data_IF_889620675974
#
_entry.id   IF_889620675974
#
_cell.length_a   1.000
_cell.length_b   1.000
_cell.length_c   1.000
_cell.angle_alpha   90.00
_cell.angle_beta   90.00
_cell.angle_gamma   90.00
#
_symmetry.space_group_name_H-M   'P 1'
#
loop_
_entity.id
_entity.type
_entity.pdbx_description
1 polymer ?
#
# COMPACT_ATOMS: atom_id res chain seq x y z
N UNK A 1 -10.65 16.32 6.52
CA UNK A 1 -10.75 14.46 6.52
C UNK A 1 -10.50 14.39 8.01
N UNK A 2 -11.38 13.12 8.70
CA UNK A 2 -11.12 12.50 9.91
C UNK A 2 -10.36 11.21 10.04
N UNK A 3 -9.57 11.20 11.47
CA UNK A 3 -8.98 10.35 11.85
C UNK A 3 -9.34 8.52 10.94
N UNK A 4 -10.69 8.66 11.11
CA UNK A 4 -11.69 6.91 10.56
C UNK A 4 -11.33 7.09 8.94
N UNK A 5 -11.64 8.49 8.54
CA UNK A 5 -11.55 8.48 6.60
C UNK A 5 -9.59 8.00 6.54
N UNK A 6 -8.94 8.44 7.04
CA UNK A 6 -7.66 8.18 6.72
C UNK A 6 -7.69 6.55 6.85
N UNK A 7 -7.69 6.40 7.98
CA UNK A 7 -7.56 4.98 8.34
C UNK A 7 -8.55 3.90 7.27
N UNK A 8 -9.77 4.19 6.78
CA UNK A 8 -10.50 3.56 5.71
C UNK A 8 -9.38 3.20 4.01
N UNK A 9 -9.11 4.54 4.02
CA UNK A 9 -7.93 4.48 2.98
C UNK A 9 -7.04 3.27 3.25
N UNK A 10 -6.35 3.35 4.30
CA UNK A 10 -5.15 2.41 4.45
C UNK A 10 -5.58 1.14 4.87
N UNK A 11 -6.53 0.85 4.98
CA UNK A 11 -7.36 -0.69 5.17
C UNK A 11 -8.20 -0.82 4.42
N UNK A 12 -8.63 -0.06 3.02
CA UNK A 12 -9.11 -0.54 1.67
C UNK A 12 -7.92 -0.80 0.89
N UNK A 13 -6.62 -0.09 1.12
CA UNK A 13 -5.64 -0.36 0.29
C UNK A 13 -4.92 -2.09 0.89
N UNK A 14 -5.03 -2.12 2.18
CA UNK A 14 -4.38 -3.31 2.67
C UNK A 14 -5.34 -4.22 2.00
N UNK A 15 -6.99 -4.37 1.93
CA UNK A 15 -7.62 -5.01 1.60
C UNK A 15 -7.67 -5.67 0.05
N UNK A 16 -7.31 -4.61 -0.68
CA UNK A 16 -6.71 -4.63 -2.20
C UNK A 16 -5.73 -5.76 -2.60
N UNK A 17 -4.52 -5.54 -1.09
CA UNK A 17 -3.75 -5.98 -2.02
C UNK A 17 -3.71 -7.51 -1.28
N UNK A 18 -4.05 -7.74 -0.62
CA UNK A 18 -4.76 -9.09 0.06
C UNK A 18 -5.30 -10.02 -0.99
N UNK A 19 -6.55 -9.34 -1.34
CA UNK A 19 -7.17 -10.26 -2.95
C UNK A 19 -6.04 -10.19 -4.11
N UNK A 20 -5.02 -8.90 -4.38
CA UNK A 20 -4.01 -9.42 -5.47
C UNK A 20 -3.32 -10.57 -4.91
N UNK A 21 -2.78 -10.86 -3.71
CA UNK A 21 -2.24 -12.25 -3.17
C UNK A 21 -2.83 -13.34 -3.55
N UNK A 22 -3.94 -13.31 -2.96
CA UNK A 22 -4.60 -14.50 -3.08
C UNK A 22 -5.20 -14.85 -4.36
N UNK A 23 -5.56 -13.91 -4.97
CA UNK A 23 -5.62 -13.78 -7.11
C UNK A 23 -4.48 -14.81 -7.37
N UNK A 24 -3.31 -14.28 -7.49
CA UNK A 24 -2.17 -14.81 -7.94
C UNK A 24 -2.07 -16.37 -7.06
N UNK A 25 -2.30 -16.34 -6.06
CA UNK A 25 -1.91 -18.10 -5.53
C UNK A 25 -2.92 -19.00 -5.90
N UNK A 26 -4.15 -18.67 -5.81
CA UNK A 26 -5.28 -19.27 -6.40
C UNK A 26 -4.98 -20.13 -7.43
N UNK A 27 -4.49 -19.13 -8.39
CA UNK A 27 -4.36 -19.06 -10.01
C UNK A 27 -3.04 -20.06 -10.69
N UNK A 28 -2.47 -19.98 -9.41
CA UNK A 28 -0.58 -20.10 -10.00
C UNK A 28 -0.16 -19.15 -11.10
N UNK A 29 -0.38 -18.36 -10.93
CA UNK A 29 -0.32 -17.32 -12.28
C UNK A 29 -0.49 -16.02 -12.16
N UNK A 30 1.16 -15.19 -12.57
CA UNK A 30 0.78 -14.11 -12.57
C UNK A 30 0.13 -13.23 -13.67
N UNK A 31 -0.88 -12.06 -13.46
CA UNK A 31 -1.68 -11.91 -15.18
C UNK A 31 -1.38 -10.38 -14.78
N UNK A 32 -1.34 -9.63 -16.15
CA UNK A 32 -1.68 -7.94 -16.37
C UNK A 32 -2.99 -7.47 -15.56
N UNK A 33 -3.99 -8.39 -15.45
CA UNK A 33 -4.82 -7.65 -14.03
C UNK A 33 -4.13 -7.43 -12.64
N UNK A 34 -3.06 -7.90 -12.71
CA UNK A 34 -2.35 -7.85 -11.18
C UNK A 34 -1.66 -7.07 -11.37
N UNK A 35 -0.97 -6.73 -12.19
CA UNK A 35 -0.53 -5.29 -12.70
C UNK A 35 -1.42 -4.44 -12.90
N UNK A 36 -2.51 -4.51 -13.25
CA UNK A 36 -3.10 -3.61 -13.14
C UNK A 36 -3.72 -2.95 -11.55
N UNK A 37 -4.27 -3.83 -10.68
CA UNK A 37 -4.50 -3.71 -9.56
C UNK A 37 -3.77 -3.63 -8.70
N UNK A 38 -2.22 -3.20 -8.72
CA UNK A 38 -0.99 -2.97 -8.11
C UNK A 38 -0.94 -1.62 -8.35
N UNK A 39 -1.25 -0.71 -9.26
CA UNK A 39 -1.08 0.41 -10.28
C UNK A 39 -2.33 1.42 -9.21
N UNK A 40 -3.47 0.31 -9.43
CA UNK A 40 -4.60 1.09 -8.17
C UNK A 40 -4.33 0.87 -7.07
N UNK A 41 -3.54 0.12 -6.29
CA UNK A 41 -2.96 0.35 -4.76
C UNK A 41 -2.41 1.14 -4.64
N UNK A 42 -1.03 1.38 -5.37
CA UNK A 42 -0.38 2.39 -5.42
C UNK A 42 -1.09 3.90 -5.91
N UNK A 43 -2.07 4.38 -6.47
CA UNK A 43 -3.01 5.41 -6.90
C UNK A 43 -3.92 5.57 -4.94
N UNK A 44 -4.20 4.37 -4.77
CA UNK A 44 -4.45 4.21 -2.99
C UNK A 44 -3.81 5.23 -2.13
N UNK A 45 -2.49 4.28 -2.23
CA UNK A 45 -1.47 4.71 -0.98
C UNK A 45 -0.92 6.37 -1.23
N UNK A 46 -0.74 6.76 -2.78
CA UNK A 46 -0.54 8.12 -2.80
C UNK A 46 -1.68 9.04 -2.32
N UNK A 47 -2.75 8.51 -2.75
CA UNK A 47 -4.08 9.50 -2.07
C UNK A 47 -4.08 9.66 -0.40
N UNK A 48 -3.78 8.69 0.23
CA UNK A 48 -3.53 8.33 1.47
C UNK A 48 -2.07 9.29 1.90
N UNK A 49 -0.75 8.80 1.35
CA UNK A 49 0.11 9.86 1.61
C UNK A 49 -0.24 11.47 1.52
N UNK A 50 -0.87 11.90 0.36
CA UNK A 50 -1.68 13.28 -0.10
C UNK A 50 -2.68 14.16 1.57
N UNK A 51 -3.06 13.00 2.01
CA UNK A 51 -3.79 13.09 2.98
C UNK A 51 -3.10 13.44 4.00
N UNK A 52 -2.19 12.98 4.75
CA UNK A 52 -1.22 12.27 5.72
C UNK A 52 -0.47 13.93 5.38
N UNK A 53 0.11 13.88 4.39
CA UNK A 53 0.99 15.28 4.29
C UNK A 53 -0.17 16.82 4.23
N UNK A 54 -1.01 16.73 4.29
CA UNK A 54 -2.16 18.17 4.23
C UNK A 54 -2.79 18.02 5.91
N UNK A 55 -2.26 16.47 6.93
CA UNK A 55 -2.41 16.61 8.26
C UNK A 55 -1.32 17.47 8.93
N UNK A 56 -0.49 16.92 8.29
CA UNK A 56 1.63 16.79 8.55
C UNK A 56 1.06 18.78 8.87
N UNK A 57 1.23 19.17 7.61
CA UNK A 57 1.11 20.46 7.27
C UNK A 57 0.71 21.33 8.33
N UNK A 58 -1.10 20.75 8.84
CA UNK A 58 -2.30 21.85 9.50
C UNK A 58 -1.65 21.72 11.05
N UNK A 59 -1.17 20.22 11.49
CA UNK A 59 -1.08 20.36 13.18
C UNK A 59 0.16 19.90 13.32
N UNK A 60 0.80 20.26 14.25
CA UNK A 60 2.56 19.93 14.79
C UNK A 60 2.89 18.76 14.95
N UNK A 61 3.32 18.29 13.45
CA UNK A 61 4.45 17.16 13.00
C UNK A 61 4.39 15.66 14.13
N UNK A 62 3.78 16.01 15.00
CA UNK A 62 4.23 14.91 16.40
C UNK A 62 3.66 13.32 15.79
N UNK A 63 4.05 12.38 15.61
CA UNK A 63 3.22 10.75 15.09
C UNK A 63 2.57 10.83 13.83
N UNK A 64 2.63 11.95 12.73
CA UNK A 64 2.39 11.77 11.48
C UNK A 64 3.85 11.55 10.50
N UNK A 65 4.58 11.55 10.88
CA UNK A 65 5.98 11.51 9.95
C UNK A 65 6.32 10.08 9.83
N UNK A 66 6.35 9.17 11.10
CA UNK A 66 6.26 7.64 10.65
C UNK A 66 5.55 6.85 9.93
N UNK A 67 4.07 7.53 10.23
CA UNK A 67 2.94 7.07 9.26
C UNK A 67 3.16 7.81 7.67
N UNK A 68 3.75 8.94 7.28
CA UNK A 68 4.14 9.29 6.07
C UNK A 68 5.53 8.20 5.33
N UNK A 69 6.26 8.25 6.28
CA UNK A 69 7.75 7.47 5.91
C UNK A 69 7.12 5.73 5.09
N UNK A 70 6.29 5.35 6.08
CA UNK A 70 5.77 3.77 5.75
C UNK A 70 4.92 4.53 4.77
N UNK A 71 3.86 4.87 4.73
CA UNK A 71 2.88 5.04 3.31
C UNK A 71 3.48 5.20 2.08
N UNK A 72 4.89 6.01 1.99
CA UNK A 72 5.60 6.54 0.98
C UNK A 72 6.80 4.92 0.93
N UNK A 73 7.12 4.48 1.95
CA UNK A 73 7.79 3.11 1.43
C UNK A 73 6.77 1.88 0.79
N UNK A 74 5.79 1.47 1.20
CA UNK A 74 4.85 0.66 0.99
C UNK A 74 4.75 0.59 -0.65
N UNK A 75 4.14 2.35 -1.18
CA UNK A 75 4.03 2.83 -2.16
C UNK A 75 5.10 1.95 -3.26
N UNK A 76 6.42 2.86 -3.09
CA UNK A 76 7.56 2.27 -3.59
C UNK A 76 7.55 0.78 -4.28
N UNK A 77 7.55 0.16 -2.95
CA UNK A 77 7.68 -1.44 -2.94
C UNK A 77 6.80 -2.10 -4.40
N UNK A 78 5.30 -1.46 -3.86
CA UNK A 78 4.19 -1.83 -5.23
C UNK A 78 4.31 -1.14 -6.24
N UNK A 79 5.09 -0.09 -6.35
CA UNK A 79 5.06 0.13 -7.80
C UNK A 79 6.01 -0.36 -8.40
N UNK A 80 7.75 -0.58 -7.38
CA UNK A 80 8.21 -1.40 -8.33
C UNK A 80 7.83 -2.93 -8.30
N UNK A 81 6.94 -3.85 -7.59
CA UNK A 81 6.68 -4.78 -7.80
C UNK A 81 5.65 -5.08 -8.96
N UNK A 82 4.73 -3.68 -9.48
CA UNK A 82 4.29 -3.88 -10.56
C UNK A 82 4.85 -3.41 -11.89
N UNK A 83 5.91 -2.80 -11.70
CA UNK A 83 7.04 -2.87 -13.00
C UNK A 83 7.42 -4.41 -13.14
N UNK A 84 8.00 -4.82 -11.61
CA UNK A 84 8.73 -6.39 -11.88
C UNK A 84 7.20 -7.07 -12.92
N UNK A 85 6.24 -6.91 -12.67
CA UNK A 85 5.29 -7.75 -13.18
C UNK A 85 4.71 -7.03 -14.58
N UNK A 86 5.51 -6.33 -14.88
CA UNK A 86 4.73 -4.82 -16.38
C UNK A 86 4.49 -5.84 -17.26
N UNK A 87 3.28 -5.79 -18.17
CA UNK A 87 2.95 -6.90 -19.47
C UNK A 87 3.80 -6.88 -20.24
N UNK A 88 4.91 -6.22 -20.40
CA UNK A 88 5.85 -6.30 -21.40
C UNK A 88 6.71 -7.89 -21.00
N UNK A 89 7.10 -7.64 -19.71
CA UNK A 89 7.75 -8.82 -18.69
C UNK A 89 7.17 -10.19 -18.64
N UNK A 90 6.04 -10.13 -18.33
CA UNK A 90 4.90 -11.38 -18.30
C UNK A 90 4.95 -12.39 -19.27
N UNK A 91 5.37 -11.29 -20.93
CA UNK A 91 5.75 -12.47 -21.84
C UNK A 91 6.90 -12.39 -22.38
N UNK A 92 8.24 -12.28 -21.68
CA UNK A 92 9.53 -12.51 -22.32
C UNK A 92 10.14 -13.08 -20.82
N UNK A 93 10.06 -13.08 -19.68
CA UNK A 93 10.29 -13.74 -18.64
C UNK A 93 9.61 -14.65 -17.76
N UNK A 94 9.79 -16.25 -17.55
CA UNK A 94 8.96 -16.78 -16.11
C UNK A 94 9.12 -15.77 -14.98
N UNK A 95 8.07 -15.27 -14.34
CA UNK A 95 8.05 -14.61 -12.84
C UNK A 95 7.38 -15.85 -11.85
N UNK A 96 7.64 -16.09 -10.96
CA UNK A 96 7.18 -16.92 -9.95
C UNK A 96 6.17 -16.84 -8.89
N UNK A 97 5.09 -17.27 -9.40
CA UNK A 97 3.88 -16.95 -8.89
C UNK A 97 4.15 -16.57 -7.58
N UNK A 98 4.80 -18.12 -6.83
CA UNK A 98 5.18 -18.21 -5.02
C UNK A 98 6.04 -16.97 -5.46
N UNK A 99 7.36 -16.50 -5.62
CA UNK A 99 8.07 -15.16 -5.52
C UNK A 99 7.04 -13.98 -5.02
N UNK A 100 6.17 -13.38 -6.42
CA UNK A 100 4.76 -12.00 -6.10
C UNK A 100 4.33 -12.39 -4.66
N UNK A 101 4.11 -13.70 -4.52
CA UNK A 101 2.77 -13.85 -3.10
C UNK A 101 3.61 -13.57 -2.01
N UNK A 102 4.96 -13.99 -2.08
CA UNK A 102 5.91 -13.52 -0.52
C UNK A 102 6.31 -12.06 -0.65
N UNK A 103 6.48 -11.44 -2.23
CA UNK A 103 6.54 -10.23 -1.65
C UNK A 103 5.43 -9.59 -1.42
N UNK A 104 4.05 -9.58 -1.84
CA UNK A 104 3.17 -9.02 -1.35
C UNK A 104 2.75 -9.32 -0.23
N UNK A 105 3.10 -10.62 0.95
CA UNK A 105 3.07 -10.37 2.16
C UNK A 105 3.84 -10.24 2.76
N UNK A 106 4.98 -9.34 2.41
CA UNK A 106 5.65 -8.72 3.07
C UNK A 106 5.14 -7.11 2.70
N UNK A 107 4.60 -6.61 1.90
CA UNK A 107 3.55 -5.76 2.06
C UNK A 107 2.82 -5.49 2.33
N UNK A 108 1.58 -6.58 2.85
CA UNK A 108 0.33 -6.94 4.02
C UNK A 108 0.95 -6.59 5.08
N UNK A 109 2.21 -7.05 5.73
CA UNK A 109 2.72 -6.98 7.22
C UNK A 109 3.08 -5.38 7.39
N UNK A 110 3.84 -4.70 6.47
CA UNK A 110 4.12 -3.25 6.33
C UNK A 110 2.46 -2.57 6.55
N UNK A 111 1.64 -2.65 5.66
CA UNK A 111 0.30 -2.34 5.52
C UNK A 111 0.07 -2.34 7.37
N UNK A 112 -0.31 -3.52 7.53
CA UNK A 112 -0.58 -3.55 9.36
C UNK A 112 0.12 -2.71 9.78
N UNK A 113 1.65 -2.57 9.86
CA UNK A 113 2.22 -1.89 10.46
C UNK A 113 1.80 -0.33 10.50
N UNK A 114 1.57 0.26 9.40
CA UNK A 114 0.84 1.40 8.82
C UNK A 114 -0.38 1.78 9.22
N UNK A 115 -1.34 0.76 9.93
CA UNK A 115 -2.57 0.77 10.62
C UNK A 115 -2.09 1.25 11.73
N UNK A 116 -1.30 0.69 12.43
CA UNK A 116 -0.99 0.81 13.81
C UNK A 116 -0.90 1.97 14.39
N UNK A 117 0.29 2.57 13.48
CA UNK A 117 0.74 3.94 13.62
C UNK A 117 -0.25 4.90 13.05
N UNK A 118 -1.33 4.83 12.14
CA UNK A 118 -2.15 5.61 11.88
C UNK A 118 -3.15 5.15 13.28
N UNK A 119 -3.23 4.38 13.99
CA UNK A 119 -4.40 4.48 15.15
C UNK A 119 -3.62 5.52 16.35
N UNK A 120 -2.24 5.51 16.42
CA UNK A 120 -1.26 6.16 17.29
C UNK A 120 -1.58 8.16 16.98
N UNK A 121 -2.10 7.98 15.61
CA UNK A 121 -1.99 9.57 15.39
C UNK A 121 -3.28 10.02 16.25
N UNK A 122 -2.77 11.59 16.90
CA UNK A 122 -3.50 12.46 17.32
C UNK A 122 -4.11 13.86 16.57
N UNK A 123 -5.52 13.39 15.62
CA UNK A 123 -5.60 14.57 15.22
C UNK A 123 -6.60 15.52 16.42
N UNK A 124 -6.09 16.63 16.39
CA UNK A 124 -7.11 17.96 16.94
C UNK A 124 -6.79 17.45 18.44
N UNK A 125 -5.61 16.85 19.13
CA UNK A 125 -4.94 17.14 20.31
C UNK A 125 -4.96 18.54 20.80
N UNK A 126 -5.82 19.45 21.49
CA UNK A 126 -5.37 20.37 22.41
C UNK A 126 -4.15 20.27 22.89
N UNK A 127 -3.17 21.35 22.25
CA UNK A 127 -1.91 21.94 22.84
C UNK A 127 -2.02 22.05 24.44
#
# INVERSE_FOLDING_TARGET
MTKTQIKVIALNASRQLKAVAKDVYNRDLVTTINHDQLKEISATLNDLYGVLDTQYQRSLKAGIDESMEYADLVKKRIDALAEYIRPTRLKAVHISPKQIVQMLDTEQQAMHHLTTLLDDITIGGKA
#
